data_IF_009642121691
#
_entry.id   IF_009642121691
#
_cell.length_a   1.000
_cell.length_b   1.000
_cell.length_c   1.000
_cell.angle_alpha   90.00
_cell.angle_beta   90.00
_cell.angle_gamma   90.00
#
_symmetry.space_group_name_H-M   'P 1'
#
loop_
_entity.id
_entity.type
_entity.pdbx_description
1 polymer ?
#
# COMPACT_ATOMS: atom_id res chain seq x y z
N UNK A 1 -7.70 -21.07 -4.69
CA UNK A 1 -6.80 -21.44 -3.52
C UNK A 1 -5.32 -20.75 -3.98
N UNK A 2 -4.84 -19.73 -3.14
CA UNK A 2 -3.51 -19.27 -3.40
C UNK A 2 -2.53 -19.88 -3.92
N UNK A 3 -2.26 -21.03 -3.24
CA UNK A 3 -1.22 -21.93 -3.34
C UNK A 3 -1.21 -22.57 -4.89
N UNK A 4 -2.42 -23.00 -5.27
CA UNK A 4 -2.12 -23.47 -6.88
C UNK A 4 -2.35 -22.19 -8.01
N UNK A 5 -2.39 -20.98 -7.56
CA UNK A 5 -2.06 -19.54 -8.28
C UNK A 5 -0.88 -19.56 -8.58
N UNK A 6 0.36 -19.48 -7.72
CA UNK A 6 1.42 -19.23 -7.64
C UNK A 6 2.10 -20.43 -8.19
N UNK A 7 3.21 -20.13 -8.28
CA UNK A 7 4.64 -20.57 -9.18
C UNK A 7 5.40 -22.15 -7.42
N UNK A 8 6.12 -22.51 -7.84
CA UNK A 8 6.64 -23.36 -6.99
C UNK A 8 7.26 -22.40 -6.16
N UNK A 9 8.03 -21.52 -6.84
CA UNK A 9 9.16 -20.73 -6.21
C UNK A 9 8.33 -19.37 -5.84
N UNK A 10 7.65 -18.67 -5.98
CA UNK A 10 6.84 -17.27 -5.43
C UNK A 10 6.09 -18.57 -3.95
N UNK A 11 5.71 -19.34 -4.42
CA UNK A 11 5.04 -20.31 -3.00
C UNK A 11 6.14 -20.56 -1.75
N UNK A 12 7.43 -20.82 -2.23
CA UNK A 12 8.13 -21.15 -1.33
C UNK A 12 9.11 -19.95 -0.42
N UNK A 13 8.78 -18.65 -1.75
CA UNK A 13 9.16 -17.53 -1.34
C UNK A 13 8.51 -16.94 0.13
N UNK A 14 7.28 -16.87 -0.20
CA UNK A 14 5.50 -16.59 0.87
C UNK A 14 6.42 -17.77 2.06
N UNK A 15 6.12 -18.93 2.14
CA UNK A 15 6.30 -20.02 3.61
C UNK A 15 7.74 -19.49 4.02
N UNK A 16 8.78 -19.25 2.99
CA UNK A 16 10.06 -18.30 3.87
C UNK A 16 9.76 -17.31 4.98
N UNK A 17 9.07 -16.13 4.21
CA UNK A 17 9.01 -15.27 4.55
C UNK A 17 7.85 -15.24 5.78
N UNK A 18 7.21 -16.25 5.72
CA UNK A 18 6.51 -16.29 7.09
C UNK A 18 7.03 -17.01 7.99
N UNK A 19 7.91 -17.97 7.99
CA UNK A 19 8.45 -19.18 8.73
C UNK A 19 9.00 -18.50 9.72
N UNK A 20 9.27 -17.19 10.13
CA UNK A 20 9.88 -16.53 11.20
C UNK A 20 8.57 -16.45 12.17
N UNK A 21 7.38 -16.15 11.93
CA UNK A 21 6.31 -15.30 12.46
C UNK A 21 5.88 -16.17 14.00
N UNK A 22 5.67 -15.46 14.65
CA UNK A 22 5.44 -15.61 16.10
C UNK A 22 4.06 -16.49 16.26
N UNK A 23 3.27 -16.63 15.16
CA UNK A 23 2.05 -17.21 15.23
C UNK A 23 1.71 -18.68 14.40
N UNK A 24 1.07 -19.68 15.23
CA UNK A 24 1.09 -20.44 14.36
C UNK A 24 0.71 -20.84 13.14
N UNK A 25 0.82 -21.67 12.13
CA UNK A 25 0.49 -21.52 11.05
C UNK A 25 -1.48 -22.32 11.15
N UNK A 26 -2.50 -21.39 10.44
CA UNK A 26 -3.50 -21.97 10.24
C UNK A 26 -3.70 -23.33 9.81
N UNK A 27 -4.93 -23.99 10.44
CA UNK A 27 -5.04 -25.38 10.08
C UNK A 27 -5.06 -25.37 8.04
N UNK A 28 -5.05 -26.68 7.65
CA UNK A 28 -5.95 -26.97 6.25
C UNK A 28 -7.39 -27.13 5.73
N UNK A 29 -7.96 -26.01 5.98
CA UNK A 29 -9.57 -25.60 6.19
C UNK A 29 -9.99 -24.48 7.73
N UNK A 30 -9.23 -24.11 8.75
CA UNK A 30 -9.40 -23.05 8.87
C UNK A 30 -10.14 -21.85 8.24
N UNK A 31 -11.35 -21.47 8.75
CA UNK A 31 -11.97 -20.35 8.22
C UNK A 31 -10.82 -19.09 8.51
N UNK A 32 -11.44 -18.62 7.02
CA UNK A 32 -10.42 -17.03 7.19
C UNK A 32 -11.00 -16.14 8.16
N UNK A 33 -10.23 -15.48 9.51
CA UNK A 33 -11.21 -14.47 10.50
C UNK A 33 -10.42 -13.23 10.34
N UNK A 34 -11.11 -12.35 9.39
CA UNK A 34 -10.41 -11.04 8.98
C UNK A 34 -10.16 -10.14 10.36
N UNK A 35 -10.47 -10.58 11.74
CA UNK A 35 -10.58 -9.79 12.55
C UNK A 35 -8.89 -9.72 13.42
N UNK A 36 -8.96 -11.44 12.47
CA UNK A 36 -7.05 -11.48 12.89
C UNK A 36 -6.27 -11.44 12.40
N UNK A 37 -6.29 -10.24 10.77
CA UNK A 37 -5.48 -9.29 10.51
C UNK A 37 -4.85 -7.92 11.58
N UNK A 38 -3.44 -7.91 12.17
CA UNK A 38 -3.51 -6.60 12.94
C UNK A 38 -4.08 -5.12 12.34
N UNK A 39 -4.73 -4.79 13.22
CA UNK A 39 -5.38 -3.25 12.29
C UNK A 39 -6.37 -3.32 11.91
N UNK A 40 -7.33 -4.64 11.40
CA UNK A 40 -8.44 -4.68 10.68
C UNK A 40 -9.62 -4.07 11.44
N UNK A 41 -9.65 -4.76 12.90
CA UNK A 41 -10.79 -4.44 13.62
C UNK A 41 -10.90 -2.71 14.04
N UNK A 42 -9.21 -2.25 13.83
CA UNK A 42 -9.40 -0.93 14.17
C UNK A 42 -9.46 -0.26 13.29
N UNK A 43 -9.75 -0.20 12.15
CA UNK A 43 -10.02 0.31 10.63
C UNK A 43 -8.34 0.62 10.02
N UNK A 44 -7.26 0.68 10.97
CA UNK A 44 -6.02 0.81 10.25
C UNK A 44 -5.41 -0.23 9.03
N UNK A 45 -5.90 -0.83 8.77
CA UNK A 45 -5.87 -2.28 7.71
C UNK A 45 -7.11 -2.26 6.76
N UNK A 46 -6.85 -2.08 5.81
CA UNK A 46 -5.78 -1.55 4.82
C UNK A 46 -5.34 0.02 5.27
N UNK A 47 -4.02 0.07 4.86
CA UNK A 47 -3.09 0.91 5.16
C UNK A 47 -3.68 2.20 4.22
N UNK A 48 -3.24 3.75 4.85
CA UNK A 48 -4.00 4.45 3.93
C UNK A 48 -2.82 5.22 2.94
N UNK A 49 -2.98 4.92 1.96
CA UNK A 49 -2.18 5.75 0.27
C UNK A 49 -1.34 6.65 1.10
N UNK A 50 -2.72 7.84 1.10
CA UNK A 50 -2.32 9.28 1.06
C UNK A 50 -1.60 9.52 2.53
N UNK A 51 -1.87 8.72 3.12
CA UNK A 51 -1.06 8.90 4.50
C UNK A 51 0.38 8.34 4.38
N UNK A 52 0.15 7.41 3.81
CA UNK A 52 1.80 6.62 3.68
C UNK A 52 2.64 7.38 2.39
N UNK A 53 2.26 8.46 1.37
CA UNK A 53 2.50 9.17 0.72
C UNK A 53 3.65 10.36 1.26
N UNK A 54 3.66 10.61 2.39
CA UNK A 54 4.27 11.33 3.46
C UNK A 54 5.66 11.12 3.57
N UNK A 55 5.82 9.37 3.77
CA UNK A 55 6.88 8.92 3.78
C UNK A 55 7.56 8.41 2.53
N UNK A 56 7.16 8.24 1.67
CA UNK A 56 7.75 7.62 0.36
C UNK A 56 8.09 8.69 -0.67
N UNK A 57 7.21 9.83 -1.01
CA UNK A 57 7.12 10.81 -1.79
C UNK A 57 8.39 11.71 -1.18
N UNK A 58 9.66 11.93 -2.65
CA UNK A 58 10.76 12.58 -1.88
C UNK A 58 10.24 14.43 -1.54
N UNK A 59 11.06 14.66 -0.41
CA UNK A 59 10.59 15.78 0.00
C UNK A 59 10.26 16.94 -1.17
N UNK A 60 11.36 17.57 -1.70
CA UNK A 60 11.07 18.80 -2.57
C UNK A 60 9.89 18.36 -3.42
N UNK A 61 9.14 17.65 -3.72
CA UNK A 61 7.85 17.11 -4.27
C UNK A 61 6.86 17.28 -3.53
N UNK A 62 7.25 17.01 -2.41
CA UNK A 62 6.02 17.15 -1.20
C UNK A 62 5.62 18.81 -1.06
N UNK A 63 6.98 19.35 -1.10
CA UNK A 63 7.00 20.87 -0.47
C UNK A 63 6.43 21.94 -1.81
N UNK A 64 7.05 20.88 -3.18
CA UNK A 64 7.00 21.92 -4.41
C UNK A 64 4.62 21.67 -4.81
N UNK A 65 4.42 20.87 -4.83
CA UNK A 65 3.38 19.99 -5.42
C UNK A 65 2.02 19.79 -4.49
N UNK A 66 2.48 19.06 -3.22
CA UNK A 66 1.73 18.92 -2.50
C UNK A 66 1.08 19.90 -1.54
N UNK A 67 0.26 19.35 -0.34
CA UNK A 67 -0.63 20.27 0.45
C UNK A 67 -0.89 18.96 1.51
N UNK A 68 0.02 19.25 2.23
CA UNK A 68 -0.03 18.63 3.53
C UNK A 68 -1.75 18.47 4.55
N UNK A 69 -2.82 17.92 4.25
CA UNK A 69 -3.94 18.33 4.75
C UNK A 69 -4.03 17.67 6.24
N UNK A 70 -4.57 17.72 7.23
CA UNK A 70 -4.48 16.99 8.81
C UNK A 70 -5.87 16.78 8.93
N UNK A 71 -6.39 15.61 9.37
CA UNK A 71 -7.56 15.04 9.87
C UNK A 71 -7.27 15.15 11.21
N UNK A 72 -8.70 15.27 11.97
CA UNK A 72 -9.07 15.63 13.44
C UNK A 72 -8.74 14.37 13.30
N UNK A 73 -8.94 12.49 12.98
CA UNK A 73 -8.86 11.58 13.63
C UNK A 73 -7.49 11.36 12.84
N UNK A 74 -7.57 10.63 11.39
CA UNK A 74 -6.42 10.05 11.05
C UNK A 74 -4.98 10.75 10.94
N UNK A 75 -4.59 11.70 11.11
CA UNK A 75 -3.54 12.87 11.30
C UNK A 75 -3.42 13.53 10.08
N UNK A 76 -2.35 13.87 9.53
CA UNK A 76 -1.64 14.56 8.35
C UNK A 76 -1.72 13.49 7.10
N UNK A 77 -2.04 14.01 6.03
CA UNK A 77 -2.38 13.33 4.58
C UNK A 77 -1.58 14.06 3.66
N UNK A 78 -0.83 13.63 2.78
CA UNK A 78 -0.70 14.24 1.40
C UNK A 78 -1.37 14.18 0.38
N UNK A 79 -2.04 15.13 -0.31
CA UNK A 79 -2.86 15.92 -0.89
C UNK A 79 -1.97 16.38 -2.52
N UNK A 80 -2.31 16.01 -3.68
CA UNK A 80 -2.53 16.54 -4.55
C UNK A 80 -3.17 16.89 -5.60
N UNK A 81 -2.85 18.48 -6.32
CA UNK A 81 -4.25 18.65 -7.25
C UNK A 81 -3.79 17.60 -8.54
N UNK A 82 -5.32 17.23 -8.95
CA UNK A 82 -5.05 16.58 -10.51
C UNK A 82 -4.74 17.59 -11.33
N UNK A 83 -4.35 18.74 -11.68
CA UNK A 83 -4.19 19.64 -12.52
C UNK A 83 -2.35 19.56 -12.80
N UNK A 84 -1.85 19.16 -11.59
CA UNK A 84 -0.41 18.91 -12.27
C UNK A 84 0.23 17.53 -11.87
N UNK A 85 -0.78 16.77 -11.87
CA UNK A 85 -0.36 15.66 -12.80
C UNK A 85 0.69 15.26 -13.35
N UNK A 86 0.97 16.24 -14.19
CA UNK A 86 1.88 16.04 -15.35
C UNK A 86 3.27 16.36 -14.55
N UNK A 87 2.81 17.39 -13.88
CA UNK A 87 4.35 18.14 -13.77
C UNK A 87 5.24 17.26 -12.41
N UNK A 88 4.05 16.80 -11.51
CA UNK A 88 4.54 15.65 -10.65
C UNK A 88 5.16 14.40 -11.20
N UNK A 89 4.45 13.87 -12.01
CA UNK A 89 5.52 12.52 -12.29
C UNK A 89 6.54 12.72 -13.20
N UNK A 90 6.71 13.89 -13.78
CA UNK A 90 8.33 14.27 -14.24
C UNK A 90 9.27 15.05 -13.04
N UNK A 91 8.88 15.08 -12.07
CA UNK A 91 9.68 15.46 -10.71
C UNK A 91 10.09 14.21 -9.80
N UNK A 92 9.08 13.73 -9.89
CA UNK A 92 9.24 11.96 -9.47
C UNK A 92 9.87 11.21 -10.33
N UNK A 93 9.72 11.52 -11.87
CA UNK A 93 10.80 10.42 -12.68
C UNK A 93 12.18 11.07 -12.46
N UNK A 94 12.60 12.51 -12.36
CA UNK A 94 13.61 13.03 -11.81
C UNK A 94 14.06 12.32 -10.66
N UNK A 95 13.93 12.10 -10.01
CA UNK A 95 14.40 11.78 -8.36
C UNK A 95 14.54 10.10 -9.27
N UNK A 96 13.97 9.77 -10.22
CA UNK A 96 14.31 7.93 -10.58
C UNK A 96 13.44 7.04 -10.19
N UNK A 97 12.07 7.23 -10.16
CA UNK A 97 10.81 6.88 -9.99
C UNK A 97 10.80 6.38 -11.44
N UNK A 98 9.58 5.24 -11.98
CA UNK A 98 9.28 4.54 -13.07
C UNK A 98 7.75 4.94 -12.66
N UNK A 99 7.44 5.91 -13.34
CA UNK A 99 5.71 6.31 -13.31
C UNK A 99 4.40 5.92 -14.87
N UNK A 100 3.96 5.01 -14.05
CA UNK A 100 3.04 4.25 -15.07
C UNK A 100 1.32 4.52 -14.56
N UNK A 101 0.41 4.79 -15.44
CA UNK A 101 -0.77 4.85 -15.01
C UNK A 101 -1.38 3.51 -15.63
N UNK A 102 -1.88 2.93 -14.30
CA UNK A 102 -3.31 2.10 -14.04
C UNK A 102 -4.09 2.10 -12.91
N UNK A 103 -5.32 2.72 -13.99
CA UNK A 103 -6.13 3.08 -12.94
C UNK A 103 -6.96 1.55 -12.59
N UNK A 104 -6.82 0.86 -13.48
CA UNK A 104 -7.60 -0.62 -12.74
C UNK A 104 -6.68 -1.38 -11.95
N UNK A 105 -4.99 -1.23 -12.12
CA UNK A 105 -4.22 -1.81 -10.67
C UNK A 105 -4.84 -0.81 -9.34
N UNK A 106 -4.87 0.34 -9.38
CA UNK A 106 -4.69 1.31 -8.80
C UNK A 106 -6.53 1.09 -8.11
N UNK A 107 -7.57 0.99 -8.84
CA UNK A 107 -8.77 0.33 -8.46
C UNK A 107 -8.95 -0.69 -6.96
N UNK A 108 -8.23 -1.73 -7.71
CA UNK A 108 -7.87 -3.31 -7.24
C UNK A 108 -7.25 -3.03 -6.00
N UNK A 109 -6.31 -1.96 -6.01
CA UNK A 109 -5.42 -1.92 -4.51
C UNK A 109 -6.40 -1.22 -3.08
N UNK A 110 -7.08 -0.04 -3.64
CA UNK A 110 -8.06 0.56 -3.17
C UNK A 110 -9.08 -0.44 -2.64
N UNK A 111 -9.41 -1.44 -2.93
CA UNK A 111 -10.55 -2.35 -2.49
C UNK A 111 -11.95 -2.43 -3.48
N UNK A 112 -11.82 -1.43 -4.75
CA UNK A 112 -12.85 -1.78 -6.32
C UNK A 112 -12.56 -2.36 -7.14
#
# INVERSE_FOLDING_TARGET
DAKNSLTAESWTDVVERFADGETDLPADGEVFDLDTVPGHADGDWPAWPAREMLRDVPQSVREQYGKVEDTIHDGEFLHFDVSDEVDIVQALQAHGWTCVRDDALVRKASGH
#
